data_IF_639744852913
#
_entry.id   IF_639744852913
#
_cell.length_a   1.000
_cell.length_b   1.000
_cell.length_c   1.000
_cell.angle_alpha   90.00
_cell.angle_beta   90.00
_cell.angle_gamma   90.00
#
_symmetry.space_group_name_H-M   'P 1'
#
loop_
_entity.id
_entity.type
_entity.pdbx_description
1 polymer ?
#
# COMPACT_ATOMS: atom_id res chain seq x y z
N UNK A 1 -16.78 -2.00 6.01
CA UNK A 1 -17.36 -1.98 4.76
C UNK A 1 -16.86 -1.81 3.28
N UNK A 2 -15.35 -0.63 3.77
CA UNK A 2 -14.72 -0.73 2.43
C UNK A 2 -13.79 -1.78 2.10
N UNK A 3 -13.19 -2.92 2.58
CA UNK A 3 -12.35 -4.00 2.46
C UNK A 3 -13.18 -4.83 1.73
N UNK A 4 -14.65 -5.05 1.78
CA UNK A 4 -15.72 -5.88 1.07
C UNK A 4 -15.88 -5.38 -0.36
N UNK A 5 -15.67 -4.14 -0.13
CA UNK A 5 -15.81 -3.54 -1.68
C UNK A 5 -14.70 -3.73 -2.34
N UNK A 6 -13.32 -3.54 -1.86
CA UNK A 6 -12.36 -3.44 -2.58
C UNK A 6 -11.74 -5.11 -3.24
N UNK A 7 -12.09 -6.20 -2.33
CA UNK A 7 -12.33 -7.44 -2.76
C UNK A 7 -12.80 -7.70 -3.68
N UNK A 8 -14.73 -7.55 -3.89
CA UNK A 8 -15.52 -7.43 -4.84
C UNK A 8 -15.14 -6.72 -6.42
N UNK A 9 -14.48 -5.91 -5.67
CA UNK A 9 -13.77 -5.02 -7.45
C UNK A 9 -12.05 -5.88 -7.72
N UNK A 10 -11.20 -6.54 -6.60
CA UNK A 10 -10.96 -6.89 -6.96
C UNK A 10 -11.21 -8.54 -7.72
N UNK A 11 -12.37 -9.55 -7.12
CA UNK A 11 -12.31 -10.46 -7.50
C UNK A 11 -13.28 -10.42 -9.35
N UNK A 12 -14.12 -9.09 -9.42
CA UNK A 12 -14.42 -8.85 -10.48
C UNK A 12 -13.27 -8.52 -11.78
N UNK A 13 -11.85 -7.84 -11.47
CA UNK A 13 -11.25 -7.53 -12.31
C UNK A 13 -10.06 -9.06 -12.74
N UNK A 14 -10.11 -9.79 -12.30
CA UNK A 14 -9.88 -11.07 -12.47
C UNK A 14 -10.84 -11.79 -13.27
N UNK A 15 -12.18 -12.13 -12.90
CA UNK A 15 -13.47 -12.19 -13.54
C UNK A 15 -13.48 -11.46 -15.25
N UNK A 16 -12.92 -10.41 -14.93
CA UNK A 16 -12.90 -9.66 -16.28
C UNK A 16 -11.72 -9.78 -17.32
N UNK A 17 -11.04 -9.65 -16.48
CA UNK A 17 -9.54 -10.58 -17.45
C UNK A 17 -9.63 -11.83 -18.05
N UNK A 18 -10.44 -12.97 -17.84
CA UNK A 18 -10.55 -14.06 -18.19
C UNK A 18 -11.67 -13.61 -18.71
N UNK A 19 -12.82 -12.48 -19.11
CA UNK A 19 -13.74 -12.39 -20.11
C UNK A 19 -13.34 -11.83 -20.90
N UNK A 20 -12.05 -11.50 -21.43
CA UNK A 20 -11.31 -10.51 -22.36
C UNK A 20 -11.38 -9.48 -22.18
N UNK A 21 -11.76 -8.75 -21.32
CA UNK A 21 -11.85 -6.84 -20.93
C UNK A 21 -10.23 -6.78 -21.36
N UNK A 22 -10.22 -5.55 -21.99
CA UNK A 22 -9.05 -4.95 -22.30
C UNK A 22 -8.41 -4.94 -21.22
N UNK A 23 -6.89 -4.93 -21.39
CA UNK A 23 -6.28 -4.63 -20.20
C UNK A 23 -6.23 -3.43 -19.18
N UNK A 24 -6.64 -2.22 -19.60
CA UNK A 24 -6.76 -1.34 -19.49
C UNK A 24 -7.67 -0.86 -18.14
N UNK A 25 -9.17 -1.66 -18.70
CA UNK A 25 -10.06 -1.63 -17.50
C UNK A 25 -10.22 -2.67 -16.40
N UNK A 26 -9.21 -3.78 -17.16
CA UNK A 26 -8.91 -4.73 -15.79
C UNK A 26 -8.03 -3.76 -15.09
N UNK A 27 -6.96 -3.80 -15.47
CA UNK A 27 -5.58 -2.94 -14.72
C UNK A 27 -5.79 -1.84 -14.07
N UNK A 28 -7.33 -0.71 -14.43
CA UNK A 28 -7.70 0.24 -13.76
C UNK A 28 -8.47 -0.06 -12.30
N UNK A 29 -9.39 -1.31 -12.76
CA UNK A 29 -10.37 -2.07 -11.68
C UNK A 29 -9.41 -2.79 -10.40
N UNK A 30 -8.38 -3.20 -10.93
CA UNK A 30 -6.97 -4.00 -9.86
C UNK A 30 -6.25 -2.84 -9.17
N UNK A 31 -5.78 -1.71 -9.91
CA UNK A 31 -5.61 -0.72 -9.13
C UNK A 31 -6.35 0.05 -7.97
N UNK A 32 -7.63 0.30 -8.54
CA UNK A 32 -8.76 1.01 -7.80
C UNK A 32 -8.89 -0.09 -6.52
N UNK A 33 -9.16 -1.19 -6.65
CA UNK A 33 -9.59 -2.35 -5.77
C UNK A 33 -8.48 -2.50 -4.76
N UNK A 34 -6.89 -2.60 -5.01
CA UNK A 34 -5.81 -2.23 -4.03
C UNK A 34 -5.74 -0.98 -3.19
N UNK A 35 -6.51 0.10 -3.90
CA UNK A 35 -6.17 1.50 -3.26
C UNK A 35 -7.37 1.18 -2.36
N UNK A 36 -8.65 1.01 -2.42
CA UNK A 36 -9.91 0.97 -1.25
C UNK A 36 -9.28 -0.19 -0.28
N UNK A 37 -8.87 -1.58 -0.23
CA UNK A 37 -7.84 -2.30 -0.12
C UNK A 37 -7.03 -1.80 1.13
N UNK A 38 -5.76 -1.07 0.34
CA UNK A 38 -4.79 -0.79 1.31
C UNK A 38 -4.37 0.46 1.47
N UNK A 39 -4.99 1.73 0.99
CA UNK A 39 -5.28 2.52 1.03
C UNK A 39 -5.20 3.28 2.42
N UNK A 40 -6.11 3.23 2.91
CA UNK A 40 -6.42 3.50 4.86
C UNK A 40 -5.23 2.56 5.35
N UNK A 41 -4.74 1.58 4.74
CA UNK A 41 -4.04 1.07 5.92
C UNK A 41 -2.47 2.07 5.99
N UNK A 42 -2.08 2.51 4.44
CA UNK A 42 -0.65 3.26 3.96
C UNK A 42 -1.26 4.77 4.46
N UNK A 43 -2.16 5.33 4.58
CA UNK A 43 -2.90 6.39 4.72
C UNK A 43 -2.56 6.43 6.30
N UNK A 44 -2.85 5.40 7.05
CA UNK A 44 -2.77 5.57 8.93
C UNK A 44 -1.05 5.09 8.89
N UNK A 45 -0.17 4.33 8.14
CA UNK A 45 0.73 3.91 8.79
C UNK A 45 1.95 4.96 7.99
N UNK A 46 1.08 6.16 7.39
CA UNK A 46 2.30 7.31 7.19
C UNK A 46 1.73 8.07 8.05
N UNK A 47 0.93 8.78 8.37
CA UNK A 47 0.12 9.62 9.41
C UNK A 47 0.93 9.10 10.67
N UNK A 48 1.23 7.48 10.83
CA UNK A 48 1.96 7.41 12.75
C UNK A 48 3.35 7.81 11.61
N UNK A 49 3.81 7.67 10.91
CA UNK A 49 5.68 8.69 10.80
C UNK A 49 5.52 9.63 11.22
N UNK A 50 4.79 10.43 10.06
CA UNK A 50 4.88 12.22 10.56
C UNK A 50 4.51 12.15 11.84
N UNK A 51 3.57 11.21 12.64
CA UNK A 51 3.30 11.82 14.23
C UNK A 51 4.78 11.19 15.08
N UNK A 52 4.89 10.58 14.83
CA UNK A 52 6.81 10.04 15.69
C UNK A 52 7.44 10.87 15.53
N UNK A 53 8.31 11.72 16.63
CA UNK A 53 8.95 12.55 17.13
C UNK A 53 10.13 11.75 16.30
N UNK A 54 11.08 12.75 15.88
CA UNK A 54 12.41 11.95 14.65
C UNK A 54 13.09 11.39 16.03
N UNK A 55 13.81 9.86 15.69
CA UNK A 55 15.05 9.24 16.41
C UNK A 55 15.95 10.09 16.59
N UNK A 56 16.47 10.32 17.91
CA UNK A 56 18.04 11.11 18.25
C UNK A 56 19.01 9.97 17.06
N UNK A 57 19.78 11.16 17.06
CA UNK A 57 21.19 10.37 15.81
C UNK A 57 21.84 9.70 16.34
N UNK A 58 22.03 9.60 17.58
CA UNK A 58 22.59 8.51 18.61
C UNK A 58 22.11 7.12 18.56
N UNK A 59 20.56 7.31 18.57
CA UNK A 59 19.75 5.58 18.73
C UNK A 59 20.07 4.81 17.02
N UNK A 60 19.90 6.00 16.15
CA UNK A 60 20.09 5.54 14.63
C UNK A 60 21.69 4.60 14.40
N UNK A 61 22.65 5.58 14.62
CA UNK A 61 24.18 5.18 14.94
C UNK A 61 24.50 4.02 15.38
N UNK A 62 23.49 3.53 16.29
CA UNK A 62 24.15 2.32 16.58
C UNK A 62 23.80 0.88 16.14
N UNK A 63 22.87 1.22 14.78
CA UNK A 63 22.97 0.29 13.46
C UNK A 63 23.41 -0.08 13.05
N UNK A 64 24.69 1.29 12.34
CA UNK A 64 25.17 1.44 11.27
C UNK A 64 26.39 1.03 11.71
N UNK A 65 27.08 0.26 10.67
CA UNK A 65 28.75 -0.09 11.03
C UNK A 65 29.63 1.19 11.03
N UNK A 66 30.18 0.96 12.01
CA UNK A 66 31.12 2.09 12.54
C UNK A 66 32.71 2.14 11.19
N UNK A 67 32.00 2.05 9.86
CA UNK A 67 33.63 2.14 9.14
C UNK A 67 33.94 3.44 8.57
N UNK A 68 33.40 4.79 9.60
CA UNK A 68 34.38 5.52 9.64
C UNK A 68 35.12 5.81 11.10
N UNK A 69 35.26 4.79 11.75
CA UNK A 69 36.16 4.76 13.03
C UNK A 69 37.26 4.66 13.13
#
# INVERSE_FOLDING_TARGET
MTQLAGFLLWLASGVGLWLGWPDKVASLLLAAGLLVFHGPTVITAWRERESKPPKPAEEVLKWYPKWWA
#
